data_IF_039018465981
#
_entry.id   IF_039018465981
#
_cell.length_a   1.000
_cell.length_b   1.000
_cell.length_c   1.000
_cell.angle_alpha   90.00
_cell.angle_beta   90.00
_cell.angle_gamma   90.00
#
_symmetry.space_group_name_H-M   'P 1'
#
loop_
_entity.id
_entity.type
_entity.pdbx_description
1 polymer ?
#
# COMPACT_ATOMS: atom_id res chain seq x y z
N UNK A 1 -39.32 19.79 16.54
CA UNK A 1 -37.93 19.98 16.94
C UNK A 1 -36.93 19.58 15.31
N UNK A 2 -35.89 20.91 15.65
CA UNK A 2 -34.85 20.59 15.18
C UNK A 2 -33.51 19.96 15.70
N UNK A 3 -33.76 18.87 14.81
CA UNK A 3 -32.06 17.95 14.83
C UNK A 3 -31.31 19.12 14.80
N UNK A 4 -30.18 19.87 15.12
CA UNK A 4 -29.42 19.98 15.23
C UNK A 4 -28.17 19.35 14.83
N UNK A 5 -28.03 19.09 12.92
CA UNK A 5 -27.07 17.99 12.77
C UNK A 5 -25.72 18.42 13.22
N UNK A 6 -24.63 17.54 13.73
CA UNK A 6 -23.32 17.50 14.40
C UNK A 6 -22.61 18.39 13.21
N UNK A 7 -21.92 19.41 13.34
CA UNK A 7 -21.13 20.44 11.78
C UNK A 7 -20.25 18.91 11.55
N UNK A 8 -19.89 18.27 12.16
CA UNK A 8 -18.40 17.26 11.81
C UNK A 8 -19.20 16.20 10.93
N UNK A 9 -20.89 15.91 11.03
CA UNK A 9 -21.40 14.86 10.89
C UNK A 9 -21.95 15.54 9.19
N UNK A 10 -22.39 17.21 9.71
CA UNK A 10 -22.88 17.86 8.05
C UNK A 10 -21.29 17.80 6.90
N UNK A 11 -20.13 17.94 7.53
CA UNK A 11 -18.79 18.21 6.69
C UNK A 11 -18.79 16.94 6.41
N UNK A 12 -18.52 15.76 6.49
CA UNK A 12 -18.85 14.15 6.36
C UNK A 12 -19.60 14.18 5.37
N UNK A 13 -20.79 14.46 5.25
CA UNK A 13 -22.10 14.03 4.22
C UNK A 13 -21.93 15.38 2.99
N UNK A 14 -21.12 16.49 3.28
CA UNK A 14 -20.83 17.29 2.13
C UNK A 14 -19.76 16.86 1.25
N UNK A 15 -18.35 16.31 2.10
CA UNK A 15 -17.65 15.91 1.51
C UNK A 15 -17.65 14.78 0.74
N UNK A 16 -18.88 13.24 1.13
CA UNK A 16 -19.12 12.48 0.44
C UNK A 16 -19.76 12.76 -0.72
N UNK A 17 -21.13 13.57 -0.83
CA UNK A 17 -22.09 13.44 -1.62
C UNK A 17 -21.13 14.50 -3.14
N UNK A 18 -19.89 15.26 -2.67
CA UNK A 18 -18.98 15.58 -3.56
C UNK A 18 -17.56 14.93 -4.44
N UNK A 19 -17.96 14.34 -3.50
CA UNK A 19 -16.18 12.92 -3.88
C UNK A 19 -17.19 11.15 -4.90
N UNK A 20 -17.91 10.73 -4.08
CA UNK A 20 -18.91 9.95 -4.87
C UNK A 20 -18.51 9.86 -6.43
N UNK A 21 -18.64 9.25 -6.96
CA UNK A 21 -19.36 8.60 -8.19
C UNK A 21 -20.57 8.48 -8.35
N UNK A 22 -21.73 9.17 -9.61
CA UNK A 22 -22.73 8.80 -9.62
C UNK A 22 -23.04 8.04 -10.74
N UNK A 23 -24.11 7.10 -11.23
CA UNK A 23 -23.98 6.10 -12.12
C UNK A 23 -23.66 6.74 -13.90
N UNK A 24 -24.39 8.18 -13.49
CA UNK A 24 -24.10 8.63 -15.09
C UNK A 24 -23.31 9.66 -15.22
N UNK A 25 -22.38 9.93 -14.12
CA UNK A 25 -21.36 10.53 -14.23
C UNK A 25 -20.17 10.05 -12.86
N UNK A 26 -18.69 10.29 -13.29
CA UNK A 26 -17.78 10.05 -12.50
C UNK A 26 -17.59 11.43 -11.78
N UNK A 27 -17.14 11.02 -10.15
CA UNK A 27 -16.42 12.27 -9.49
C UNK A 27 -15.81 13.27 -9.96
N UNK A 28 -15.78 14.64 -9.87
CA UNK A 28 -15.25 16.23 -10.51
C UNK A 28 -13.81 15.60 -10.26
N UNK A 29 -13.10 15.39 -10.64
CA UNK A 29 -11.47 15.45 -11.03
C UNK A 29 -10.81 15.97 -12.22
N UNK A 30 -9.72 16.37 -12.29
CA UNK A 30 -8.83 17.33 -13.41
C UNK A 30 -9.04 16.45 -14.67
N UNK A 31 -9.26 15.06 -14.90
CA UNK A 31 -9.78 14.61 -16.31
C UNK A 31 -8.34 14.36 -16.61
N UNK A 32 -6.88 14.12 -15.93
CA UNK A 32 -5.89 13.72 -16.46
C UNK A 32 -5.44 13.44 -15.26
N UNK A 33 -3.84 12.66 -15.82
CA UNK A 33 -2.62 12.74 -14.37
C UNK A 33 -1.58 13.29 -15.09
N UNK A 34 -0.94 14.38 -14.20
CA UNK A 34 0.40 15.17 -14.57
C UNK A 34 1.36 13.95 -14.04
N UNK A 35 1.91 13.24 -15.08
CA UNK A 35 2.69 12.18 -14.64
C UNK A 35 4.07 12.80 -14.40
N UNK A 36 4.19 14.20 -14.27
CA UNK A 36 5.44 15.04 -14.45
C UNK A 36 6.01 15.19 -13.10
N UNK A 37 4.85 15.43 -12.35
CA UNK A 37 4.96 16.03 -10.76
C UNK A 37 4.37 14.89 -9.78
N UNK A 38 4.84 13.87 -10.23
CA UNK A 38 4.65 12.38 -10.03
C UNK A 38 5.57 12.66 -8.50
N UNK A 39 5.30 12.30 -7.34
CA UNK A 39 6.42 12.52 -5.68
C UNK A 39 6.54 10.92 -6.09
N UNK A 40 8.26 11.04 -5.53
CA UNK A 40 8.65 10.23 -5.24
C UNK A 40 8.20 9.18 -4.02
N UNK A 41 7.84 7.82 -4.56
CA UNK A 41 7.23 6.42 -3.46
C UNK A 41 7.68 6.86 -2.36
N UNK A 42 9.08 6.42 -2.47
CA UNK A 42 9.76 6.67 -0.70
C UNK A 42 10.21 7.72 -0.24
N UNK A 43 10.46 7.27 0.84
CA UNK A 43 11.03 8.24 1.57
C UNK A 43 12.91 8.14 2.21
N UNK A 44 13.35 8.87 1.80
CA UNK A 44 14.82 8.75 2.61
C UNK A 44 15.02 9.18 4.00
N UNK A 45 15.90 8.67 4.88
CA UNK A 45 16.18 9.52 5.97
C UNK A 45 17.22 9.98 5.54
N UNK A 46 18.27 10.80 6.02
CA UNK A 46 19.32 11.45 6.48
C UNK A 46 19.83 10.90 7.09
N UNK A 47 21.39 10.75 7.28
CA UNK A 47 22.16 9.92 8.43
C UNK A 47 22.02 9.08 9.54
N UNK A 48 21.30 8.12 8.48
CA UNK A 48 20.77 6.40 9.42
C UNK A 48 21.78 5.50 8.37
N UNK A 49 21.96 4.96 8.81
CA UNK A 49 22.63 3.72 8.17
C UNK A 49 21.43 2.22 7.74
N UNK A 50 21.07 2.05 7.04
CA UNK A 50 20.32 1.30 6.57
C UNK A 50 20.69 0.24 6.69
N UNK A 51 19.74 -0.81 7.24
CA UNK A 51 19.70 -2.31 7.70
C UNK A 51 18.84 -3.12 6.42
N UNK A 52 20.01 -3.76 6.00
CA UNK A 52 19.15 -4.59 4.90
C UNK A 52 18.67 -5.78 5.45
N UNK A 53 16.98 -6.37 5.08
CA UNK A 53 16.73 -7.49 5.78
C UNK A 53 16.59 -8.30 4.58
N UNK A 54 16.70 -9.52 5.26
CA UNK A 54 16.73 -10.78 3.89
C UNK A 54 15.22 -11.17 3.57
N UNK A 55 15.38 -11.27 1.93
CA UNK A 55 14.16 -12.14 1.39
C UNK A 55 13.86 -13.45 1.74
N UNK A 56 12.39 -13.95 1.54
CA UNK A 56 12.18 -14.84 1.80
C UNK A 56 12.71 -15.87 0.25
N UNK A 57 13.34 -16.86 0.51
CA UNK A 57 13.70 -17.82 -0.94
C UNK A 57 12.94 -18.94 -1.04
N UNK A 58 11.93 -19.04 -0.45
CA UNK A 58 10.47 -19.68 -1.00
C UNK A 58 9.31 -19.21 0.43
N UNK A 59 8.36 -19.18 -0.38
CA UNK A 59 7.31 -18.81 0.37
C UNK A 59 7.04 -19.70 1.54
N UNK A 60 6.43 -19.58 2.43
CA UNK A 60 5.77 -20.47 3.79
C UNK A 60 4.87 -21.17 3.64
N UNK A 61 5.15 -21.91 3.62
CA UNK A 61 4.09 -23.37 3.77
C UNK A 61 2.74 -22.70 4.55
N UNK A 62 1.67 -21.90 3.75
CA UNK A 62 0.51 -21.77 4.71
C UNK A 62 -0.82 -22.30 4.58
N UNK A 63 -1.74 -22.94 5.06
CA UNK A 63 -3.07 -23.14 4.48
C UNK A 63 -3.81 -21.56 4.08
N UNK A 64 -4.47 -22.05 3.75
CA UNK A 64 -5.54 -20.60 3.49
C UNK A 64 -5.91 -20.18 4.39
N UNK A 65 -6.86 -21.60 5.16
CA UNK A 65 -7.35 -21.63 6.52
C UNK A 65 -6.35 -20.57 7.71
N UNK A 66 -5.30 -20.56 7.31
CA UNK A 66 -4.46 -19.45 8.61
C UNK A 66 -4.24 -18.55 8.63
N UNK A 67 -5.00 -17.60 7.61
CA UNK A 67 -4.77 -16.16 7.13
C UNK A 67 -6.17 -15.63 8.03
N UNK A 68 -7.36 -17.11 8.52
CA UNK A 68 -8.52 -16.47 9.67
C UNK A 68 -8.14 -16.74 10.86
N UNK A 69 -7.74 -17.86 11.26
CA UNK A 69 -7.54 -18.58 12.04
C UNK A 69 -5.99 -18.58 12.86
N UNK A 70 -5.80 -17.86 14.06
CA UNK A 70 -4.75 -17.51 14.86
C UNK A 70 -3.97 -19.29 15.47
N UNK A 71 -5.27 -19.89 15.51
CA UNK A 71 -4.88 -21.29 15.94
C UNK A 71 -4.22 -22.17 15.47
N UNK A 72 -4.36 -21.91 13.87
CA UNK A 72 -3.49 -22.48 12.55
C UNK A 72 -2.26 -22.03 12.72
N UNK A 73 -1.60 -21.03 12.99
CA UNK A 73 -0.41 -20.67 12.77
C UNK A 73 0.46 -20.60 14.01
N UNK A 74 1.65 -21.15 14.23
CA UNK A 74 2.79 -21.46 14.81
C UNK A 74 3.65 -20.14 15.28
N UNK A 75 3.84 -19.99 16.36
CA UNK A 75 4.69 -18.82 16.88
C UNK A 75 5.86 -18.63 16.36
N UNK A 76 6.64 -17.55 15.82
CA UNK A 76 8.06 -17.47 15.29
C UNK A 76 8.62 -16.91 15.98
N UNK A 77 10.40 -17.02 16.61
CA UNK A 77 10.88 -16.52 17.33
C UNK A 77 11.25 -14.87 16.27
N UNK A 78 10.89 -13.52 17.17
CA UNK A 78 11.47 -12.18 16.48
C UNK A 78 12.97 -12.56 15.98
N UNK A 79 12.99 -12.40 14.98
CA UNK A 79 14.25 -12.27 14.02
C UNK A 79 14.61 -11.94 12.90
N UNK A 80 15.63 -11.35 12.55
CA UNK A 80 15.54 -10.38 11.29
C UNK A 80 15.24 -11.08 10.12
N UNK A 81 14.92 -12.20 9.99
CA UNK A 81 14.60 -12.94 8.81
C UNK A 81 12.93 -13.08 8.95
N UNK A 82 12.32 -13.32 10.08
CA UNK A 82 10.72 -13.29 10.01
C UNK A 82 10.13 -11.81 10.25
N UNK A 83 10.99 -10.91 10.32
CA UNK A 83 10.61 -9.70 10.22
C UNK A 83 10.92 -9.37 8.58
N UNK A 84 11.59 -9.56 8.02
CA UNK A 84 12.18 -9.22 6.49
C UNK A 84 10.82 -10.16 5.69
N UNK A 85 10.65 -11.60 6.16
CA UNK A 85 9.66 -12.13 5.58
C UNK A 85 7.84 -11.43 6.06
N UNK A 86 7.56 -11.16 6.99
CA UNK A 86 6.34 -10.17 7.33
C UNK A 86 6.41 -8.77 6.33
N UNK A 87 7.53 -8.22 6.50
CA UNK A 87 7.85 -7.05 5.66
C UNK A 87 7.52 -6.73 3.88
N UNK A 88 7.99 -8.26 3.60
CA UNK A 88 8.02 -8.64 2.17
C UNK A 88 6.62 -8.87 1.70
N UNK A 89 5.73 -9.75 2.44
CA UNK A 89 4.68 -10.20 2.22
C UNK A 89 3.78 -9.29 2.14
N UNK A 90 4.11 -8.29 3.38
CA UNK A 90 2.79 -7.54 3.38
C UNK A 90 3.29 -6.19 3.25
N UNK A 91 4.33 -5.90 2.90
CA UNK A 91 4.51 -4.15 2.48
C UNK A 91 5.20 -3.84 0.96
N UNK A 92 5.82 -5.21 0.31
CA UNK A 92 6.84 -5.43 -0.23
C UNK A 92 6.52 -5.27 -1.68
N UNK A 93 7.50 -4.63 -2.20
CA UNK A 93 7.03 -4.31 -4.13
C UNK A 93 6.88 -5.92 -4.68
N UNK A 94 5.99 -5.98 -5.47
CA UNK A 94 5.57 -7.28 -6.39
C UNK A 94 5.98 -7.00 -7.69
N UNK A 95 6.41 -6.03 -8.20
CA UNK A 95 6.71 -5.70 -10.01
C UNK A 95 6.95 -4.68 -10.18
N UNK A 96 7.40 -3.66 -11.24
CA UNK A 96 7.74 -2.82 -11.74
C UNK A 96 6.63 -2.93 -13.23
N UNK A 97 5.70 -1.54 -13.80
CA UNK A 97 5.27 -1.58 -14.64
C UNK A 97 5.43 -0.22 -15.38
N UNK A 98 5.95 -0.53 -16.39
CA UNK A 98 6.34 0.34 -17.72
C UNK A 98 5.25 0.83 -18.94
N UNK A 99 4.84 1.81 -18.95
CA UNK A 99 3.92 2.12 -20.61
C UNK A 99 4.01 3.55 -20.88
N UNK A 100 4.17 3.83 -21.95
CA UNK A 100 4.22 5.41 -22.63
C UNK A 100 5.64 6.13 -22.09
N UNK A 101 6.60 5.56 -21.67
CA UNK A 101 7.98 6.68 -21.03
C UNK A 101 7.71 6.74 -19.47
N UNK A 102 6.78 6.24 -18.99
CA UNK A 102 6.30 6.26 -17.38
C UNK A 102 7.02 4.95 -16.86
N UNK A 103 7.32 5.11 -15.62
CA UNK A 103 7.37 3.64 -15.12
C UNK A 103 7.51 3.40 -13.22
N UNK A 104 6.78 2.70 -12.93
CA UNK A 104 6.03 2.59 -11.56
C UNK A 104 5.60 1.23 -10.64
N UNK A 105 6.20 1.36 -9.91
CA UNK A 105 6.53 -0.08 -9.07
C UNK A 105 5.02 -0.65 -8.00
N UNK A 106 4.53 -1.58 -8.01
CA UNK A 106 3.89 -2.55 -7.72
C UNK A 106 3.47 -2.59 -6.25
N UNK A 107 2.78 -2.73 -5.51
CA UNK A 107 2.87 -3.22 -3.94
C UNK A 107 2.00 -5.05 -4.06
N UNK A 108 2.43 -5.70 -2.87
CA UNK A 108 1.57 -6.69 -2.48
C UNK A 108 0.02 -5.95 -2.11
N UNK A 109 0.16 -4.98 -1.20
CA UNK A 109 -1.48 -5.01 -1.34
C UNK A 109 -1.96 -3.86 -2.47
N UNK A 110 -3.03 -3.54 -2.45
CA UNK A 110 -3.78 -3.25 -3.41
C UNK A 110 -3.85 -1.44 -2.95
N UNK A 111 -3.51 -1.03 -3.96
CA UNK A 111 -3.89 0.97 -3.18
C UNK A 111 -4.60 1.13 -4.90
N UNK A 112 -5.17 2.56 -5.07
CA UNK A 112 -5.68 3.00 -5.91
C UNK A 112 -4.18 3.79 -6.43
N UNK A 113 -4.08 3.90 -8.06
CA UNK A 113 -2.99 4.28 -8.48
C UNK A 113 -2.01 5.64 -8.60
N UNK A 114 -3.42 6.31 -7.79
CA UNK A 114 -3.16 7.45 -7.40
C UNK A 114 -2.37 7.97 -6.30
N UNK A 115 -2.90 7.03 -5.26
CA UNK A 115 -2.30 7.25 -3.85
C UNK A 115 -0.97 6.99 -3.46
N UNK A 116 -0.19 7.70 -3.38
CA UNK A 116 0.91 7.18 -2.92
C UNK A 116 1.42 7.82 -1.10
N UNK A 117 0.12 8.13 -0.67
CA UNK A 117 0.64 8.64 0.41
C UNK A 117 -0.07 7.91 2.14
N UNK A 118 -0.05 6.65 1.71
CA UNK A 118 0.14 5.73 2.98
C UNK A 118 1.68 5.64 3.34
N UNK A 119 2.10 6.46 4.25
CA UNK A 119 3.08 5.61 5.10
C UNK A 119 3.31 4.91 6.19
N UNK A 120 4.22 3.63 5.38
CA UNK A 120 3.98 3.17 6.74
C UNK A 120 5.80 3.58 7.58
N UNK A 121 6.09 3.83 8.48
CA UNK A 121 7.66 3.91 9.09
C UNK A 121 8.31 3.01 9.24
N UNK A 122 8.91 2.45 8.32
CA UNK A 122 10.13 1.54 8.40
C UNK A 122 10.71 1.49 7.18
N UNK A 123 11.93 1.38 7.00
CA UNK A 123 12.90 1.89 5.97
C UNK A 123 13.06 0.75 4.92
N UNK A 124 12.26 0.57 3.82
CA UNK A 124 12.40 -1.15 3.04
C UNK A 124 12.99 -0.96 1.63
N UNK A 125 14.40 -1.22 1.49
CA UNK A 125 15.08 -1.25 0.10
C UNK A 125 15.93 -2.19 -0.16
N UNK A 126 16.41 -2.71 -1.07
CA UNK A 126 15.03 -3.20 -2.50
C UNK A 126 14.61 -4.35 -2.58
N UNK A 127 13.18 -4.54 -3.25
CA UNK A 127 13.13 -5.91 -3.15
C UNK A 127 12.75 -6.56 -4.22
N UNK A 128 12.79 -7.99 -4.38
CA UNK A 128 13.19 -8.60 -5.37
C UNK A 128 12.53 -9.04 -6.16
N UNK A 129 11.79 -8.78 -7.65
CA UNK A 129 10.83 -8.68 -8.32
C UNK A 129 10.76 -10.38 -8.65
N UNK A 130 9.97 -11.02 -7.84
CA UNK A 130 9.89 -12.46 -8.48
C UNK A 130 8.82 -12.20 -9.98
N UNK A 131 9.52 -12.45 -11.05
CA UNK A 131 9.12 -12.74 -12.71
C UNK A 131 8.09 -13.68 -12.31
N UNK A 132 6.04 -13.37 -11.42
CA UNK A 132 5.39 -14.07 -11.88
C UNK A 132 5.06 -14.40 -13.51
N UNK A 133 4.73 -15.75 -13.47
CA UNK A 133 4.92 -16.82 -14.81
C UNK A 133 3.80 -15.95 -15.63
#
# INVERSE_FOLDING_TARGET
>A
MNTVVDSAVAETLLYHEQTKHHFHRYARSAGFLDWANQPNPFRFYEGVTAVRLPLLQKDPASEHLALYERSRNAFQDFTRETIGALLELSLGLSAWKSSSGSTWALRIFPSRPVAVHRETRLDILPVRIRKLP
#
